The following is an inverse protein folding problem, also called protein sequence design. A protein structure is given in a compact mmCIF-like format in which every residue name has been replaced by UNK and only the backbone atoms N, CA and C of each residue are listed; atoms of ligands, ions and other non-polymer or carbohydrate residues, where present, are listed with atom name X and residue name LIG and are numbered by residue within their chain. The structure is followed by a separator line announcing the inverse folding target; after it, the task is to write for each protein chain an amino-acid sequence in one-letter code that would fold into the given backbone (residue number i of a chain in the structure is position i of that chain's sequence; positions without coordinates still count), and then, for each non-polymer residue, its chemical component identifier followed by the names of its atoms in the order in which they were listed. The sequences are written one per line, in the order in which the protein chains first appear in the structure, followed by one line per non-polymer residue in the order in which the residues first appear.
data_IF_554195517013
#
_entry.id   IF_554195517013
#
_cell.length_a   1.000
_cell.length_b   1.000
_cell.length_c   1.000
_cell.angle_alpha   90.00
_cell.angle_beta   90.00
_cell.angle_gamma   90.00
#
_symmetry.space_group_name_H-M   'P 1'
#
loop_
_entity.id
_entity.type
_entity.pdbx_description
1 polymer ?
#
# COMPACT_ATOMS: atom_id res chain seq x y z
N UNK A 1 -23.08 12.54 -13.57
CA UNK A 1 -22.55 11.65 -14.11
C UNK A 1 -21.38 11.76 -15.49
N UNK A 2 -20.13 12.45 -15.20
CA UNK A 2 -18.53 12.80 -16.30
C UNK A 2 -18.22 11.86 -16.82
N UNK A 3 -18.76 12.17 -18.39
CA UNK A 3 -18.17 10.86 -19.56
C UNK A 3 -17.00 11.48 -19.42
N UNK A 4 -15.95 10.71 -19.46
CA UNK A 4 -14.45 11.33 -19.94
C UNK A 4 -14.58 11.51 -21.42
N UNK A 5 -14.51 12.76 -21.89
CA UNK A 5 -14.59 13.61 -22.75
C UNK A 5 -13.11 12.78 -24.40
N UNK A 6 -11.96 12.13 -23.50
CA UNK A 6 -10.76 11.25 -24.13
C UNK A 6 -10.52 10.37 -23.53
N UNK A 7 -10.33 9.30 -24.52
CA UNK A 7 -9.38 8.06 -23.70
C UNK A 7 -9.03 8.17 -25.08
N UNK A 8 -7.19 8.09 -24.85
CA UNK A 8 -6.05 7.27 -25.64
C UNK A 8 -5.81 6.09 -25.49
N UNK A 9 -6.38 5.60 -26.65
CA UNK A 9 -5.66 4.24 -26.74
C UNK A 9 -4.31 4.38 -26.98
N UNK A 10 -3.52 4.40 -26.62
CA UNK A 10 -2.26 4.46 -26.88
C UNK A 10 -1.57 2.83 -27.09
N UNK A 11 -1.93 2.77 -28.22
CA UNK A 11 -1.68 1.32 -28.56
C UNK A 11 -0.35 1.05 -28.83
N UNK A 12 0.60 1.81 -28.03
CA UNK A 12 2.20 1.33 -28.01
C UNK A 12 1.64 -0.55 -27.84
N UNK A 13 2.64 -1.02 -29.34
CA UNK A 13 2.44 -2.42 -29.13
C UNK A 13 2.74 -2.95 -28.00
N UNK A 14 2.33 -3.17 -27.09
CA UNK A 14 2.80 -3.88 -25.45
C UNK A 14 1.75 -5.01 -25.68
N UNK A 15 2.69 -6.05 -26.65
CA UNK A 15 2.13 -7.56 -26.94
C UNK A 15 2.59 -8.58 -25.81
N UNK A 16 2.87 -8.31 -24.69
CA UNK A 16 2.82 -8.90 -23.56
C UNK A 16 1.65 -9.32 -23.04
N UNK A 17 0.97 -10.55 -23.51
CA UNK A 17 0.07 -11.12 -22.49
C UNK A 17 0.30 -11.35 -20.74
N UNK A 18 -0.53 -10.52 -20.19
CA UNK A 18 -0.53 -10.22 -18.81
C UNK A 18 0.18 -12.13 -18.41
N UNK A 19 1.43 -11.89 -18.05
CA UNK A 19 1.97 -13.04 -17.20
C UNK A 19 2.12 -13.40 -15.88
N UNK A 20 1.42 -14.22 -15.14
CA UNK A 20 1.49 -14.15 -13.86
C UNK A 20 3.17 -14.71 -13.28
N UNK A 21 3.67 -13.63 -12.91
CA UNK A 21 5.19 -13.66 -12.37
C UNK A 21 5.46 -14.04 -11.05
N UNK A 22 4.59 -14.38 -10.12
CA UNK A 22 4.25 -15.38 -9.12
C UNK A 22 3.31 -14.71 -7.58
N UNK A 23 3.35 -15.51 -6.79
CA UNK A 23 2.22 -14.93 -5.48
C UNK A 23 3.10 -14.53 -4.74
N UNK A 24 2.79 -13.71 -3.91
CA UNK A 24 2.76 -12.90 -2.66
C UNK A 24 1.83 -13.86 -1.02
N UNK A 25 2.22 -14.30 -0.49
CA UNK A 25 1.52 -15.35 0.93
C UNK A 25 1.78 -13.95 1.92
N UNK A 26 1.34 -12.27 1.38
CA UNK A 26 1.08 -11.27 2.56
C UNK A 26 0.84 -11.53 3.55
N UNK A 27 -0.57 -12.10 4.01
CA UNK A 27 -0.93 -12.52 5.44
C UNK A 27 -1.61 -14.03 5.49
N UNK A 28 -1.74 -14.19 6.48
CA UNK A 28 -2.49 -15.25 7.01
C UNK A 28 -4.09 -15.81 7.15
N UNK A 29 -4.82 -14.53 6.38
CA UNK A 29 -6.07 -14.06 6.70
C UNK A 29 -6.32 -13.46 5.17
N UNK A 30 -7.66 -13.26 5.02
CA UNK A 30 -7.46 -12.45 3.79
C UNK A 30 -7.36 -10.78 3.52
N UNK A 31 -6.78 -10.61 2.40
CA UNK A 31 -5.90 -9.48 1.73
C UNK A 31 -7.55 -8.35 1.58
N UNK A 32 -7.63 -7.37 2.40
CA UNK A 32 -8.77 -6.19 2.18
C UNK A 32 -8.32 -4.74 1.35
N UNK A 33 -7.32 -4.86 1.68
CA UNK A 33 -7.09 -3.46 0.67
C UNK A 33 -5.54 -3.89 0.35
N UNK A 34 -5.08 -2.69 -0.72
CA UNK A 34 -4.07 -2.85 -1.62
C UNK A 34 -3.54 -1.20 -2.03
N UNK A 35 -2.33 -1.10 -1.90
CA UNK A 35 -1.72 0.18 -2.81
C UNK A 35 -0.42 0.21 -2.90
N UNK A 36 0.12 0.33 -3.78
CA UNK A 36 1.14 0.67 -4.30
C UNK A 36 1.56 1.89 -5.05
N UNK A 37 3.51 2.07 -4.56
CA UNK A 37 4.02 3.44 -5.15
C UNK A 37 5.23 2.88 -5.71
N UNK A 38 6.19 3.82 -6.80
CA UNK A 38 7.56 3.75 -7.32
C UNK A 38 7.90 4.34 -6.10
N UNK A 39 9.22 3.58 -5.86
CA UNK A 39 10.15 4.84 -4.91
C UNK A 39 11.75 4.59 -5.68
N UNK A 40 11.52 6.13 -5.98
CA UNK A 40 13.23 6.04 -6.96
C UNK A 40 14.33 6.57 -6.06
N UNK A 41 15.55 5.93 -5.83
CA UNK A 41 16.45 6.43 -5.46
C UNK A 41 17.34 7.23 -6.12
N UNK A 42 18.01 7.83 -5.48
CA UNK A 42 18.90 8.71 -6.64
C UNK A 42 19.66 7.87 -7.38
N UNK A 43 20.02 6.51 -7.12
CA UNK A 43 20.48 5.53 -8.04
C UNK A 43 19.71 5.28 -8.83
N UNK A 44 19.42 4.86 -10.45
CA UNK A 44 19.00 4.18 -11.51
C UNK A 44 18.35 3.32 -11.35
N UNK A 45 18.10 2.39 -9.46
CA UNK A 45 16.93 1.51 -9.33
C UNK A 45 15.59 1.80 -9.11
N UNK A 46 14.62 1.89 -9.74
CA UNK A 46 13.14 2.05 -9.21
C UNK A 46 13.21 0.86 -8.49
N UNK A 47 12.57 1.57 -7.10
CA UNK A 47 11.79 -0.52 -6.39
C UNK A 47 10.28 -0.17 -6.39
N UNK A 48 9.72 -0.57 -6.03
CA UNK A 48 8.40 -0.82 -6.12
C UNK A 48 7.80 -1.19 -4.62
N UNK A 49 7.06 -0.20 -4.06
CA UNK A 49 6.71 -0.46 -2.45
C UNK A 49 5.01 -0.95 -2.45
N UNK A 50 4.30 -2.27 -1.74
CA UNK A 50 3.52 -2.35 -2.14
C UNK A 50 2.80 -2.23 -0.77
N UNK A 51 1.81 -1.98 -0.26
CA UNK A 51 1.15 -1.70 1.20
C UNK A 51 0.12 -2.83 1.15
N UNK A 52 -0.08 -3.69 1.75
CA UNK A 52 -1.01 -4.28 1.68
C UNK A 52 -2.12 -4.74 3.20
N UNK A 53 -3.22 -4.03 3.53
CA UNK A 53 -4.40 -4.79 4.51
C UNK A 53 -5.16 -5.66 4.57
N UNK A 54 -5.09 -5.82 5.94
CA UNK A 54 -5.70 -7.34 6.53
C UNK A 54 -7.12 -7.21 7.23
N UNK A 55 -7.42 -8.58 6.89
CA UNK A 55 -8.97 -8.86 7.69
C UNK A 55 -9.04 -8.45 9.02
N UNK A 56 -7.27 -8.63 9.48
CA UNK A 56 -6.78 -8.99 10.93
C UNK A 56 -6.46 -7.58 11.59
N UNK A 57 -6.34 -6.98 10.92
CA UNK A 57 -5.94 -5.46 11.29
C UNK A 57 -4.76 -4.89 10.77
N UNK A 58 -3.68 -6.05 10.36
CA UNK A 58 -2.49 -5.18 9.91
C UNK A 58 -2.36 -4.84 8.74
N UNK A 59 -1.43 -3.75 8.99
CA UNK A 59 -0.88 -3.25 7.63
C UNK A 59 0.38 -3.75 7.49
N UNK A 60 0.77 -4.58 6.40
CA UNK A 60 2.36 -4.44 5.75
C UNK A 60 2.93 -4.16 4.60
N UNK A 61 4.26 -3.51 4.78
CA UNK A 61 4.63 -3.17 3.45
C UNK A 61 5.91 -4.09 3.06
N UNK A 62 5.50 -4.02 1.61
CA UNK A 62 6.77 -4.64 0.46
C UNK A 62 7.70 -4.37 0.12
N UNK A 63 8.55 -4.83 0.07
CA UNK A 63 9.85 -3.98 -1.31
C UNK A 63 9.97 -5.05 -2.27
N UNK A 64 9.63 -4.64 -3.53
CA UNK A 64 10.15 -5.56 -4.83
C UNK A 64 11.34 -4.76 -5.73
N UNK A 65 12.06 -5.22 -5.75
CA UNK A 65 13.11 -4.92 -6.94
C UNK A 65 12.09 -5.17 -8.35
N UNK A 66 12.09 -3.67 -8.96
CA UNK A 66 11.80 -3.35 -10.38
C UNK A 66 12.09 -4.24 -11.63
N UNK A 67 13.10 -4.24 -11.53
CA UNK A 67 14.65 -5.18 -11.91
C UNK A 67 14.20 -6.76 -12.00
N UNK A 68 14.31 -6.93 -10.72
CA UNK A 68 14.09 -8.25 -10.48
C UNK A 68 12.48 -9.05 -11.18
N UNK A 69 11.79 -8.09 -10.71
CA UNK A 69 10.46 -8.44 -10.95
C UNK A 69 10.06 -8.95 -12.92
N UNK A 70 10.32 -8.15 -13.73
CA UNK A 70 10.70 -8.21 -15.06
C UNK A 70 11.49 -9.27 -15.43
N UNK A 71 12.19 -9.94 -14.67
CA UNK A 71 13.16 -11.09 -15.26
C UNK A 71 12.62 -12.22 -14.48
N UNK A 72 11.42 -12.33 -13.62
CA UNK A 72 10.75 -13.48 -13.74
C UNK A 72 9.75 -13.77 -14.45
N UNK A 73 10.47 -15.40 -14.64
CA UNK A 73 9.92 -16.04 -15.64
C UNK A 73 9.09 -17.37 -14.92
N UNK A 74 8.45 -17.67 -13.84
CA UNK A 74 8.07 -18.84 -13.00
C UNK A 74 6.97 -18.36 -11.50
N UNK A 75 6.35 -19.17 -11.82
CA UNK A 75 5.11 -18.28 -10.54
C UNK A 75 5.83 -18.78 -9.45
N UNK A 76 6.51 -19.56 -8.65
CA UNK A 76 7.67 -19.70 -7.28
C UNK A 76 7.84 -18.39 -7.12
N UNK A 77 7.39 -17.92 -6.23
CA UNK A 77 7.47 -16.83 -5.40
C UNK A 77 8.34 -15.34 -5.39
N UNK A 78 7.24 -13.71 -5.66
CA UNK A 78 7.96 -12.82 -6.08
C UNK A 78 9.21 -12.13 -5.15
N UNK A 79 9.91 -11.61 -5.76
CA UNK A 79 10.73 -10.94 -4.92
C UNK A 79 10.76 -9.47 -4.38
N UNK A 80 9.53 -9.95 -3.06
CA UNK A 80 9.03 -8.69 -2.51
C UNK A 80 9.49 -9.13 -0.80
N UNK A 81 10.66 -8.29 -0.26
CA UNK A 81 10.91 -8.26 1.28
C UNK A 81 10.04 -7.52 1.56
N UNK A 82 9.38 -8.27 2.98
CA UNK A 82 8.40 -7.11 4.11
C UNK A 82 9.48 -6.16 4.87
N UNK A 83 8.94 -4.88 4.62
CA UNK A 83 10.30 -4.08 5.18
C UNK A 83 9.46 -3.25 6.73
N UNK A 84 8.23 -3.26 6.30
CA UNK A 84 7.40 -2.86 7.18
C UNK A 84 6.18 -3.29 7.95
N UNK A 85 5.71 -3.07 9.10
CA UNK A 85 4.66 -3.90 9.63
C UNK A 85 3.79 -2.91 10.56
N UNK A 86 2.50 -2.54 10.14
CA UNK A 86 1.93 -1.77 11.10
C UNK A 86 0.33 -2.90 12.14
N UNK A 87 0.88 -3.03 13.29
CA UNK A 87 -0.16 -3.45 13.90
C UNK A 87 -0.78 -2.54 15.11
N UNK A 88 -2.17 -2.00 14.74
CA UNK A 88 -2.55 -1.42 16.06
C UNK A 88 -3.51 -2.13 16.80
N UNK A 89 -3.30 -1.50 18.81
CA UNK A 89 -4.32 -2.31 19.41
C UNK A 89 -6.18 -2.28 18.82
N UNK A 90 -6.04 -1.60 17.72
CA UNK A 90 -7.47 -1.87 17.37
C UNK A 90 -7.61 -2.91 16.09
N UNK A 91 -7.97 -4.51 16.35
CA UNK A 91 -8.03 -5.36 15.47
C UNK A 91 -9.53 -4.92 14.69
N UNK A 92 -9.82 -3.90 14.18
CA UNK A 92 -10.96 -3.61 12.94
C UNK A 92 -9.87 -3.69 12.13
N UNK A 93 -10.85 -4.67 11.10
CA UNK A 93 -10.46 -4.77 9.88
C UNK A 93 -10.12 -3.58 8.70
N UNK A 94 -8.90 -3.70 8.16
CA UNK A 94 -8.65 -2.51 7.49
C UNK A 94 -9.22 -2.73 6.20
N UNK A 95 -10.00 -1.50 5.98
CA UNK A 95 -10.70 -1.18 4.47
C UNK A 95 -10.29 -0.33 3.71
N UNK A 96 -9.22 -0.01 3.93
CA UNK A 96 -8.85 1.17 2.74
C UNK A 96 -7.60 1.27 3.29
N UNK A 97 -6.32 1.45 2.52
CA UNK A 97 -5.06 2.01 2.37
C UNK A 97 -5.19 3.16 1.14
N UNK A 98 -4.09 4.29 1.72
CA UNK A 98 -2.99 4.70 0.65
C UNK A 98 -1.81 4.91 0.91
N UNK A 99 -0.83 4.66 -0.08
CA UNK A 99 0.18 4.39 -0.34
C UNK A 99 1.34 5.97 -1.32
N UNK A 100 2.25 6.42 -0.31
CA UNK A 100 2.72 8.21 -1.00
C UNK A 100 3.86 8.12 -0.65
N UNK A 101 4.81 8.16 -1.65
CA UNK A 101 6.28 8.81 -1.43
C UNK A 101 6.28 9.79 -1.99
N UNK A 102 6.55 11.18 -1.06
CA UNK A 102 7.18 12.03 -1.65
C UNK A 102 8.00 12.71 -2.00
N UNK A 103 8.05 13.32 -3.52
CA UNK A 103 9.38 13.71 -4.46
C UNK A 103 10.65 14.33 -3.27
N UNK A 104 9.92 14.98 -2.40
CA UNK A 104 10.77 16.18 -1.86
C UNK A 104 11.31 15.23 -0.68
N UNK A 105 11.56 13.98 -0.12
CA UNK A 105 11.95 13.37 1.04
C UNK A 105 11.46 11.55 0.56
N UNK A 106 12.23 11.24 0.19
CA UNK A 106 12.77 9.82 -0.81
C UNK A 106 12.59 8.89 0.48
N UNK A 107 13.06 9.44 1.80
CA UNK A 107 13.37 8.43 2.31
C UNK A 107 12.16 8.48 3.37
N UNK A 108 10.85 9.01 3.18
CA UNK A 108 9.53 9.01 4.04
C UNK A 108 8.71 8.31 3.10
N UNK A 109 7.66 7.90 3.78
CA UNK A 109 6.52 7.13 3.27
C UNK A 109 5.65 7.38 4.30
N UNK A 110 4.19 8.12 3.16
CA UNK A 110 3.95 8.43 3.85
C UNK A 110 2.19 7.16 3.38
N UNK A 111 2.04 6.72 5.10
CA UNK A 111 0.60 6.12 4.81
C UNK A 111 -0.78 6.34 5.51
N UNK A 112 -1.71 6.30 4.78
CA UNK A 112 -2.86 6.51 5.24
C UNK A 112 -3.48 5.13 4.98
N UNK A 113 -4.67 4.55 6.37
CA UNK A 113 -4.61 3.60 6.95
C UNK A 113 -6.52 3.73 7.50
N UNK A 114 -7.73 3.71 6.73
CA UNK A 114 -9.06 3.23 7.03
C UNK A 114 -9.36 2.04 7.20
N UNK A 115 -10.37 2.35 8.56
CA UNK A 115 -10.57 0.78 8.75
C UNK A 115 -11.95 0.48 9.22
N UNK A 116 -12.66 -0.63 8.97
CA UNK A 116 -14.24 -0.48 9.22
C UNK A 116 -14.93 -0.20 10.62
N UNK A 117 -14.16 0.06 11.57
CA UNK A 117 -14.47 1.03 12.66
C UNK A 117 -15.04 2.42 12.32
N UNK A 118 -14.48 2.73 11.24
CA UNK A 118 -14.77 4.49 10.63
C UNK A 118 -13.60 5.08 10.98
N UNK A 119 -12.21 4.35 11.79
CA UNK A 119 -11.12 5.29 12.29
C UNK A 119 -9.98 5.42 10.97
N UNK A 120 -9.55 6.91 11.08
CA UNK A 120 -8.76 7.02 10.11
C UNK A 120 -6.97 7.15 10.73
N UNK A 121 -6.27 6.73 10.50
CA UNK A 121 -5.00 6.64 11.06
C UNK A 121 -4.02 7.37 9.67
N UNK A 122 -3.18 7.68 10.06
CA UNK A 122 -1.74 8.34 9.48
C UNK A 122 -0.24 8.10 9.67
N UNK A 123 0.55 7.80 9.04
CA UNK A 123 1.78 7.00 9.27
C UNK A 123 2.89 7.55 8.36
N UNK A 124 3.99 7.81 9.30
CA UNK A 124 5.12 8.06 8.02
C UNK A 124 6.52 7.40 8.22
N UNK A 125 6.38 6.18 7.43
CA UNK A 125 7.58 5.51 7.63
C UNK A 125 9.06 6.17 7.06
N UNK A 126 9.68 6.17 7.76
CA UNK A 126 11.46 6.70 7.71
C UNK A 126 11.69 5.07 7.23
N UNK A 127 12.31 5.00 5.70
CA UNK A 127 13.01 3.85 5.14
C UNK A 127 14.36 4.00 5.95
N UNK A 128 14.99 4.66 6.14
CA UNK A 128 16.88 4.57 6.34
C UNK A 128 16.50 4.07 8.30
N UNK A 129 16.04 4.55 8.95
CA UNK A 129 15.84 4.36 9.94
C UNK A 129 14.78 3.43 11.00
N UNK A 130 14.26 2.71 9.54
CA UNK A 130 13.12 1.72 9.76
C UNK A 130 12.35 1.99 11.08
N UNK A 131 11.69 3.32 11.00
CA UNK A 131 10.83 4.06 11.82
C UNK A 131 9.58 4.12 11.60
N UNK A 132 8.50 3.31 12.05
CA UNK A 132 7.21 4.11 11.74
C UNK A 132 6.64 4.76 12.98
N UNK A 133 6.05 6.08 12.42
CA UNK A 133 5.56 7.12 13.64
C UNK A 133 4.08 7.09 13.04
N UNK A 134 3.08 6.92 14.29
CA UNK A 134 1.64 7.58 14.02
C UNK A 134 1.56 9.00 14.37
N UNK A 135 1.32 9.77 13.24
CA UNK A 135 1.18 11.33 12.99
C UNK A 135 0.12 12.11 13.23
N UNK A 136 -1.09 11.09 13.50
CA UNK A 136 -2.27 10.73 13.86
C UNK A 136 -3.32 10.34 13.94
N UNK A 137 -4.12 9.57 14.92
CA UNK A 137 -4.91 9.03 14.86
C UNK A 137 -6.35 9.63 14.84
N UNK A 138 -7.22 9.62 14.21
CA UNK A 138 -8.65 10.03 13.80
C UNK A 138 -9.70 9.49 14.30
N UNK A 139 -10.33 9.28 15.08
CA UNK A 139 -11.42 8.04 15.85
C UNK A 139 -12.47 9.34 15.95
N UNK A 140 -13.00 9.51 14.24
CA UNK A 140 -13.65 10.20 13.62
C UNK A 140 -15.27 9.62 14.38
N UNK A 141 -15.76 7.89 14.66
CA UNK A 141 -16.90 7.61 14.79
C UNK A 141 -17.07 7.32 16.39
N UNK A 142 -16.29 7.90 17.06
CA UNK A 142 -16.47 7.43 18.80
C UNK A 142 -17.12 8.64 19.54
N UNK A 143 -17.98 9.93 18.21
CA UNK A 143 -19.31 10.73 18.52
C UNK A 143 -20.89 9.81 18.39
N UNK A 144 -21.16 9.39 19.23
CA UNK A 144 -22.54 9.05 19.24
C UNK A 144 -23.53 10.42 19.50
N UNK A 145 -23.65 10.90 18.53
CA UNK A 145 -24.87 11.96 18.34
C UNK A 145 -25.95 11.26 19.22
N UNK A 146 -26.30 11.84 20.41
CA UNK A 146 -27.43 11.67 20.70
C UNK A 146 -28.12 12.61 20.28
N UNK A 147 -29.46 12.16 19.65
CA UNK A 147 -30.80 12.95 19.53
C UNK A 147 -31.63 12.80 20.51
N UNK A 148 -31.64 13.74 21.89
CA UNK A 148 -32.49 13.40 22.25
C UNK A 148 -33.84 13.92 21.96
N UNK A 149 -34.77 13.53 22.27
CA UNK A 149 -36.29 13.30 21.59
C UNK A 149 -36.85 13.96 23.00
#
# INVERSE_FOLDING_TARGET
MCKPEYYTIDAGMVTRDPMLIGVLQAHKSWISAISWDISSESSSKSSLLLATGCCDGSVKIWLGDIEGLNQCTSAEEVPFALVAEVTTDLSAPVSSISLFVPTQRQHDVNLAIGRVSGSLETWIWNTCSSRIENTSACHSHDQVVYHGV
#
